data_IF_926970726957
#
_entry.id   IF_926970726957
#
_cell.length_a   1.000
_cell.length_b   1.000
_cell.length_c   1.000
_cell.angle_alpha   90.00
_cell.angle_beta   90.00
_cell.angle_gamma   90.00
#
_symmetry.space_group_name_H-M   'P 1'
#
loop_
_entity.id
_entity.type
_entity.pdbx_description
1 polymer ?
#
# COMPACT_ATOMS: atom_id res chain seq x y z
N UNK A 1 -7.73 -17.78 -11.05
CA UNK A 1 -7.81 -16.59 -10.51
C UNK A 1 -6.63 -16.18 -9.59
N UNK A 2 -6.24 -14.77 -9.55
CA UNK A 2 -5.51 -14.43 -8.64
C UNK A 2 -5.62 -14.14 -7.55
N UNK A 3 -5.06 -14.62 -6.55
CA UNK A 3 -5.34 -14.64 -5.14
C UNK A 3 -4.46 -13.65 -4.65
N UNK A 4 -5.14 -13.12 -3.34
CA UNK A 4 -4.77 -12.38 -2.56
C UNK A 4 -4.13 -12.73 -1.04
N UNK A 5 -2.92 -12.99 -0.53
CA UNK A 5 -2.57 -13.48 0.54
C UNK A 5 -1.59 -12.45 1.40
N UNK A 6 -1.59 -12.48 2.58
CA UNK A 6 -0.66 -12.21 3.43
C UNK A 6 0.92 -12.24 2.35
N UNK A 7 1.75 -11.20 2.81
CA UNK A 7 2.76 -11.50 2.48
C UNK A 7 3.69 -11.96 3.06
N UNK A 8 4.73 -12.54 2.68
CA UNK A 8 5.70 -13.23 3.54
C UNK A 8 7.26 -12.48 3.36
N UNK A 9 8.39 -12.60 4.30
CA UNK A 9 9.64 -11.70 4.34
C UNK A 9 10.14 -12.05 2.62
N UNK A 10 10.12 -13.61 2.23
CA UNK A 10 10.33 -13.86 0.88
C UNK A 10 9.67 -13.05 0.00
N UNK A 11 8.49 -12.63 0.02
CA UNK A 11 7.58 -11.99 -0.95
C UNK A 11 8.32 -10.67 -1.47
N UNK A 12 8.22 -10.02 0.25
CA UNK A 12 8.94 -8.77 0.28
C UNK A 12 10.58 -8.47 -0.03
N UNK A 13 10.90 -9.32 0.20
CA UNK A 13 12.61 -9.19 -0.57
C UNK A 13 13.07 -9.18 -1.83
N UNK A 14 12.33 -10.30 -2.20
CA UNK A 14 12.17 -9.98 -3.83
C UNK A 14 11.59 -8.89 -4.36
N UNK A 15 10.25 -8.33 -4.58
CA UNK A 15 10.02 -7.68 -4.74
C UNK A 15 10.87 -6.20 -4.68
N UNK A 16 11.52 -6.00 -3.29
CA UNK A 16 12.07 -4.57 -3.40
C UNK A 16 13.41 -4.96 -3.44
N UNK A 17 14.12 -5.96 -3.73
CA UNK A 17 15.57 -6.09 -3.32
C UNK A 17 16.50 -5.60 -2.45
N UNK A 18 16.63 -6.79 -1.77
CA UNK A 18 17.42 -6.53 -0.29
C UNK A 18 17.58 -5.36 0.50
N UNK A 19 16.23 -4.49 0.88
CA UNK A 19 16.25 -3.59 0.97
C UNK A 19 15.85 -3.91 2.56
N UNK A 20 16.74 -3.62 3.61
CA UNK A 20 16.05 -3.61 4.86
C UNK A 20 15.18 -2.73 5.58
N UNK A 21 14.46 -3.56 5.59
CA UNK A 21 13.64 -2.82 6.21
C UNK A 21 13.67 -2.66 8.13
N UNK A 22 13.83 -1.83 8.50
CA UNK A 22 14.25 -1.44 10.03
C UNK A 22 13.08 -1.26 10.61
N UNK A 23 11.57 -1.44 10.47
CA UNK A 23 10.63 -1.19 11.26
C UNK A 23 9.61 -1.74 10.42
N UNK A 24 8.34 -1.76 10.98
CA UNK A 24 6.88 -3.03 11.02
C UNK A 24 6.44 -2.69 9.80
N UNK A 25 5.82 -3.58 8.85
CA UNK A 25 5.66 -3.82 7.54
C UNK A 25 4.33 -4.50 7.40
N UNK A 26 2.98 -4.02 6.73
CA UNK A 26 1.72 -4.78 6.51
C UNK A 26 1.73 -5.04 5.18
N UNK A 27 1.63 -6.27 4.80
CA UNK A 27 1.44 -6.01 2.90
C UNK A 27 1.13 -7.63 2.38
N UNK A 28 0.25 -7.40 1.24
CA UNK A 28 -0.54 -8.60 1.07
C UNK A 28 0.26 -8.83 -0.64
N UNK A 29 0.64 -9.59 -1.04
CA UNK A 29 0.64 -10.61 -2.08
C UNK A 29 -0.07 -10.85 -2.88
N UNK A 30 -0.61 -10.64 -4.42
CA UNK A 30 -1.10 -11.26 -5.47
C UNK A 30 -0.38 -12.13 -6.24
N UNK A 31 -0.67 -13.39 -5.76
CA UNK A 31 -0.05 -14.93 -6.52
C UNK A 31 -0.92 -15.09 -7.85
N UNK A 32 -0.63 -15.67 -8.84
CA UNK A 32 -1.01 -16.27 -9.81
C UNK A 32 -0.32 -17.74 -9.72
N UNK A 33 -0.43 -18.85 -9.06
CA UNK A 33 0.14 -20.53 -8.94
C UNK A 33 0.82 -19.79 -7.82
N UNK A 34 2.05 -20.26 -8.29
CA UNK A 34 3.54 -20.15 -7.43
C UNK A 34 4.12 -18.11 -7.46
N UNK A 35 3.64 -17.90 -8.44
CA UNK A 35 3.81 -16.22 -8.98
C UNK A 35 3.64 -15.13 -8.44
N UNK A 36 4.73 -14.31 -7.68
CA UNK A 36 3.71 -13.16 -7.29
C UNK A 36 3.85 -12.29 -8.61
N UNK A 37 2.29 -11.91 -8.33
CA UNK A 37 2.09 -10.79 -9.71
C UNK A 37 1.94 -9.61 -8.98
N UNK A 38 1.32 -9.10 -8.24
CA UNK A 38 1.91 -7.77 -7.85
C UNK A 38 2.10 -8.14 -6.20
N UNK A 39 1.87 -7.01 -5.44
CA UNK A 39 1.72 -6.36 -3.98
C UNK A 39 1.60 -5.30 -3.58
N UNK A 40 1.06 -4.85 -2.33
CA UNK A 40 0.47 -3.90 -2.01
C UNK A 40 0.97 -3.98 -0.55
N UNK A 41 1.01 -2.99 0.14
CA UNK A 41 1.70 -2.46 1.21
C UNK A 41 1.47 -1.47 2.03
N UNK A 42 1.79 -0.88 3.26
CA UNK A 42 2.96 -0.15 4.39
C UNK A 42 3.39 -0.69 5.15
N UNK A 43 4.63 0.34 4.66
CA UNK A 43 5.88 0.18 5.58
C UNK A 43 6.59 1.54 6.75
N UNK A 44 6.95 0.93 7.51
CA UNK A 44 7.40 2.23 8.54
C UNK A 44 8.85 2.61 7.83
N UNK A 45 8.81 3.94 7.78
CA UNK A 45 10.65 4.55 7.12
C UNK A 45 10.50 5.47 8.86
N UNK A 46 10.14 5.76 9.45
CA UNK A 46 10.11 6.38 10.98
C UNK A 46 9.61 6.06 11.78
N UNK A 47 9.68 6.53 12.85
CA UNK A 47 8.72 5.93 13.75
C UNK A 47 7.67 6.72 13.83
N UNK A 48 6.69 6.00 13.32
CA UNK A 48 4.66 6.34 13.60
C UNK A 48 4.86 6.75 12.03
N UNK A 49 5.86 7.02 11.32
CA UNK A 49 5.80 7.73 9.76
C UNK A 49 5.90 6.62 8.79
N UNK A 50 4.30 6.08 8.21
CA UNK A 50 4.28 4.85 7.49
C UNK A 50 4.27 5.46 5.64
N UNK A 51 4.60 4.48 4.79
CA UNK A 51 4.56 5.34 3.41
C UNK A 51 3.75 3.73 3.20
N UNK A 52 2.49 3.69 2.08
CA UNK A 52 1.61 3.53 1.53
C UNK A 52 2.23 2.90 -0.41
N UNK A 53 1.93 1.24 -0.48
CA UNK A 53 2.11 1.45 -2.30
C UNK A 53 1.36 0.05 -2.38
N UNK A 54 1.28 0.50 -3.97
CA UNK A 54 0.64 -0.42 -4.77
C UNK A 54 0.72 -0.83 -5.87
N UNK A 55 1.49 -2.06 -6.39
CA UNK A 55 2.03 -2.43 -7.52
C UNK A 55 1.51 -3.31 -7.78
N UNK A 56 0.19 -3.21 -8.59
CA UNK A 56 -0.69 -4.34 -8.99
C UNK A 56 -0.77 -4.08 -11.11
N UNK A 57 -0.39 -5.10 -11.72
CA UNK A 57 -0.65 -5.13 -12.97
C UNK A 57 -1.70 -4.46 -13.37
N UNK A 58 -2.00 -3.29 -14.30
CA UNK A 58 -3.26 -2.35 -14.78
C UNK A 58 -4.71 -3.73 -14.88
N UNK A 59 -4.76 -4.56 -15.77
CA UNK A 59 -5.27 -5.53 -15.47
C UNK A 59 -6.08 -6.63 -14.53
N UNK A 60 -5.28 -6.36 -13.38
CA UNK A 60 -5.35 -6.94 -12.02
C UNK A 60 -5.85 -5.87 -11.19
N UNK A 61 -6.28 -4.64 -11.88
CA UNK A 61 -7.00 -3.56 -10.61
C UNK A 61 -8.25 -3.64 -10.86
N UNK A 62 -8.57 -4.31 -9.86
CA UNK A 62 -10.27 -4.12 -9.73
C UNK A 62 -10.93 -3.98 -8.17
N UNK A 63 -12.16 -3.30 -8.08
CA UNK A 63 -12.73 -2.96 -6.48
C UNK A 63 -12.73 -3.95 -5.26
N UNK A 64 -12.20 -5.45 -5.45
CA UNK A 64 -12.36 -6.52 -4.91
C UNK A 64 -10.86 -6.23 -3.95
N UNK A 65 -9.52 -4.89 -4.33
CA UNK A 65 -8.51 -4.98 -3.64
C UNK A 65 -8.72 -3.71 -2.50
N UNK A 66 -9.97 -3.30 -2.97
CA UNK A 66 -9.65 -2.53 -2.00
C UNK A 66 -10.27 -2.60 -0.13
N UNK A 67 -10.51 -3.51 -0.14
CA UNK A 67 -10.87 -4.53 1.11
C UNK A 67 -9.67 -4.76 1.81
N UNK A 68 -8.64 -4.96 1.02
CA UNK A 68 -7.18 -5.42 1.21
C UNK A 68 -6.02 -4.17 1.48
N UNK A 69 -6.70 -2.92 0.86
CA UNK A 69 -5.68 -1.63 0.95
C UNK A 69 -6.13 -0.86 2.40
N UNK A 70 -7.92 -1.41 2.94
CA UNK A 70 -8.44 -0.95 3.90
C UNK A 70 -7.59 -1.66 5.24
N UNK A 71 -7.83 -2.76 4.90
CA UNK A 71 -7.09 -3.70 6.09
C UNK A 71 -5.67 -3.98 6.86
N UNK A 72 -4.79 -3.09 5.32
CA UNK A 72 -3.42 -3.16 5.68
C UNK A 72 -2.86 -1.37 6.19
N UNK A 73 -4.15 -0.87 5.69
CA UNK A 73 -4.06 0.85 6.30
C UNK A 73 -4.58 0.53 7.68
N UNK A 74 -5.65 -0.07 8.67
CA UNK A 74 -6.33 -0.31 9.52
C UNK A 74 -5.10 -0.66 10.53
N UNK A 75 -4.52 -1.70 9.29
CA UNK A 75 -3.34 -2.64 10.60
C UNK A 75 -2.01 -1.63 11.05
N UNK A 76 -1.74 -0.64 9.74
CA UNK A 76 -0.89 0.37 10.71
C UNK A 76 -1.13 1.19 11.67
N UNK A 77 -2.13 1.81 11.41
CA UNK A 77 -2.96 2.52 12.48
C UNK A 77 -3.06 1.77 13.67
N UNK A 78 -3.37 0.52 13.97
CA UNK A 78 -3.30 -0.15 15.15
C UNK A 78 -2.07 -0.69 15.38
N UNK A 79 -1.24 -0.40 14.68
CA UNK A 79 0.50 -0.36 15.04
C UNK A 79 1.35 1.03 15.45
N UNK A 80 0.45 2.06 15.75
CA UNK A 80 1.12 3.33 16.03
C UNK A 80 1.16 4.25 14.94
N UNK A 81 0.97 4.04 13.88
CA UNK A 81 0.88 5.12 12.83
C UNK A 81 0.45 6.34 13.20
N UNK A 82 0.98 7.60 13.01
CA UNK A 82 0.98 8.92 13.20
C UNK A 82 0.89 9.44 11.59
N UNK A 83 1.57 9.00 11.34
CA UNK A 83 1.27 9.54 9.46
C UNK A 83 1.40 8.17 9.17
N UNK A 84 0.64 8.69 8.31
CA UNK A 84 0.93 7.24 6.86
C UNK A 84 0.50 8.34 5.47
N UNK A 85 1.46 8.14 4.51
CA UNK A 85 1.68 8.80 3.25
C UNK A 85 1.63 7.68 1.99
N UNK A 86 0.99 8.01 0.65
CA UNK A 86 0.74 7.06 -0.23
C UNK A 86 0.46 8.09 -0.97
N UNK A 87 0.57 7.44 -2.96
CA UNK A 87 0.46 8.02 -3.86
C UNK A 87 -0.82 7.72 -4.26
N UNK A 88 -2.13 8.86 -4.98
CA UNK A 88 -3.43 8.36 -5.57
C UNK A 88 -3.16 7.91 -6.92
N UNK A 89 -3.20 6.42 -7.12
CA UNK A 89 -2.75 6.18 -8.70
C UNK A 89 -4.61 6.45 -9.35
N UNK A 90 -4.58 7.75 -10.03
CA UNK A 90 -5.79 7.78 -10.53
C UNK A 90 -6.22 6.97 -11.62
N UNK A 91 -5.64 6.02 -12.57
CA UNK A 91 -5.94 4.57 -12.90
C UNK A 91 -6.83 4.15 -12.17
N UNK A 92 -6.79 3.75 -10.84
CA UNK A 92 -7.58 2.98 -10.40
C UNK A 92 -9.04 3.64 -9.98
N UNK A 93 -9.93 3.33 -10.80
CA UNK A 93 -11.33 3.80 -10.83
C UNK A 93 -11.98 4.12 -8.95
N UNK A 94 -11.81 5.16 -8.54
CA UNK A 94 -12.53 5.83 -7.57
C UNK A 94 -11.44 5.55 -6.50
N UNK A 95 -10.60 5.77 -6.88
CA UNK A 95 -9.44 5.84 -5.75
C UNK A 95 -9.23 7.09 -4.68
N UNK A 96 -9.70 8.28 -5.51
CA UNK A 96 -9.19 9.25 -4.48
C UNK A 96 -10.79 9.64 -3.69
N UNK A 97 -12.05 9.01 -4.27
CA UNK A 97 -12.99 9.11 -3.18
C UNK A 97 -12.89 8.05 -1.68
N UNK A 98 -12.12 6.83 -1.97
CA UNK A 98 -11.78 5.91 -1.10
C UNK A 98 -10.56 6.66 -0.22
N UNK A 99 -9.71 7.44 -0.28
CA UNK A 99 -8.47 8.36 0.03
C UNK A 99 -9.41 8.98 0.67
N UNK A 100 -10.37 9.79 0.61
CA UNK A 100 -11.00 11.17 1.20
C UNK A 100 -11.88 10.40 2.47
N UNK A 101 -12.62 9.35 1.92
CA UNK A 101 -13.49 8.72 2.91
C UNK A 101 -12.31 7.99 4.13
N UNK A 102 -11.30 7.88 3.93
CA UNK A 102 -10.20 7.10 4.95
C UNK A 102 -9.57 8.23 5.78
N UNK A 103 -9.74 9.68 5.23
CA UNK A 103 -9.83 10.53 5.90
C UNK A 103 -8.21 10.99 5.88
N UNK A 104 -7.82 10.57 4.47
CA UNK A 104 -6.41 10.79 3.59
C UNK A 104 -7.13 12.58 2.76
N UNK A 105 -5.64 13.31 2.75
CA UNK A 105 -5.96 14.42 2.37
C UNK A 105 -4.77 14.64 1.59
N UNK A 106 -4.82 15.22 0.11
CA UNK A 106 -3.65 15.56 -0.92
C UNK A 106 -2.81 16.98 -0.14
N UNK A 107 -1.53 16.24 -0.41
CA UNK A 107 -0.65 16.98 0.00
C UNK A 107 0.26 18.17 -1.04
N UNK A 108 0.90 18.82 -0.94
CA UNK A 108 1.71 19.69 -1.49
C UNK A 108 2.91 19.00 -2.93
N UNK A 109 2.83 17.83 -2.32
CA UNK A 109 4.19 16.94 -2.62
C UNK A 109 3.96 16.10 -3.71
N UNK A 110 4.84 15.69 -4.67
CA UNK A 110 4.40 14.79 -5.68
C UNK A 110 5.56 13.96 -5.93
N UNK A 111 5.23 12.60 -5.73
CA UNK A 111 6.39 11.34 -6.28
C UNK A 111 5.84 10.87 -7.72
N UNK A 112 6.73 10.72 -8.45
CA UNK A 112 6.41 9.84 -10.06
C UNK A 112 5.08 11.20 -10.49
N UNK A 113 5.26 11.98 -10.66
CA UNK A 113 4.02 12.56 -11.20
C UNK A 113 2.60 12.45 -10.25
N UNK A 114 2.77 11.82 -9.29
CA UNK A 114 1.64 11.09 -8.67
C UNK A 114 1.55 12.03 -7.39
N UNK A 115 -0.01 12.84 -6.68
CA UNK A 115 -0.08 13.54 -5.94
C UNK A 115 -0.01 12.83 -4.47
N UNK A 116 0.89 12.99 -3.24
CA UNK A 116 0.56 12.27 -2.23
C UNK A 116 0.10 13.01 -1.22
N UNK A 117 -0.76 11.97 -0.49
CA UNK A 117 -1.94 11.83 -0.01
C UNK A 117 -0.90 11.61 1.46
N UNK A 118 -1.72 12.73 2.10
CA UNK A 118 -1.23 12.00 3.87
C UNK A 118 -2.83 11.65 4.23
N UNK A 119 -1.92 10.57 5.83
CA UNK A 119 -3.10 10.75 6.77
C UNK A 119 -2.68 11.09 7.74
N UNK A 120 -3.43 11.95 8.52
CA UNK A 120 -2.27 12.71 9.84
C UNK A 120 -3.41 12.21 11.26
N UNK A 121 -2.89 11.70 12.32
CA UNK A 121 -3.51 11.19 13.66
C UNK A 121 -4.01 12.10 14.43
#
# INVERSE_FOLDING_TARGET
MAEVTRATDDDVARFYGGIQFSSAWHAKAMRKGRLVAGMGGVLEVEPGVWVGFLEVPAGERRPSLYRHVIEMLDAAKASGATTIKTWCDDSIPRAEAMMLKLGFKPTDETIDDKVVWAWVR
#
